data_IF_804088180824
#
_entry.id   IF_804088180824
#
_cell.length_a   1.000
_cell.length_b   1.000
_cell.length_c   1.000
_cell.angle_alpha   90.00
_cell.angle_beta   90.00
_cell.angle_gamma   90.00
#
_symmetry.space_group_name_H-M   'P 1'
#
loop_
_entity.id
_entity.type
_entity.pdbx_description
1 polymer ?
#
# COMPACT_ATOMS: atom_id res chain seq x y z
N UNK A 1 -15.62 -22.73 -5.24
CA UNK A 1 -14.51 -23.20 -6.80
C UNK A 1 -15.39 -22.59 -7.37
N UNK A 2 -16.46 -22.31 -8.00
CA UNK A 2 -16.77 -21.34 -9.36
C UNK A 2 -16.22 -19.92 -9.22
N UNK A 3 -16.19 -19.82 -8.71
CA UNK A 3 -15.79 -18.17 -8.27
C UNK A 3 -13.74 -18.27 -8.38
N UNK A 4 -13.48 -18.97 -8.01
CA UNK A 4 -11.71 -18.81 -7.82
C UNK A 4 -11.77 -18.85 -9.57
N UNK A 5 -12.12 -20.06 -10.17
CA UNK A 5 -11.55 -20.10 -11.40
C UNK A 5 -12.08 -19.39 -12.34
N UNK A 6 -12.68 -18.24 -12.19
CA UNK A 6 -12.62 -17.04 -13.01
C UNK A 6 -12.15 -16.09 -12.77
N UNK A 7 -11.30 -15.59 -11.25
CA UNK A 7 -10.31 -14.80 -11.23
C UNK A 7 -8.92 -14.94 -11.61
N UNK A 8 -8.44 -16.20 -11.80
CA UNK A 8 -7.10 -16.93 -12.31
C UNK A 8 -7.02 -16.13 -13.52
N UNK A 9 -7.84 -16.37 -14.69
CA UNK A 9 -7.68 -15.44 -15.89
C UNK A 9 -8.23 -14.29 -16.38
N UNK A 10 -8.39 -13.32 -15.20
CA UNK A 10 -8.10 -12.03 -15.33
C UNK A 10 -7.32 -11.13 -16.03
N UNK A 11 -7.10 -10.76 -16.85
CA UNK A 11 -5.78 -10.22 -17.50
C UNK A 11 -6.22 -8.82 -17.97
N UNK A 12 -7.60 -8.43 -18.10
CA UNK A 12 -8.07 -7.29 -18.68
C UNK A 12 -7.17 -5.96 -18.03
N UNK A 13 -6.91 -6.09 -17.04
CA UNK A 13 -6.38 -4.35 -16.30
C UNK A 13 -4.67 -4.03 -16.41
N UNK A 14 -4.31 -5.95 -16.78
CA UNK A 14 -2.52 -5.94 -17.03
C UNK A 14 -2.86 -5.07 -18.50
N UNK A 15 -3.80 -5.28 -19.88
CA UNK A 15 -4.25 -5.34 -20.97
C UNK A 15 -4.00 -3.87 -21.30
N UNK A 16 -4.84 -3.33 -20.43
CA UNK A 16 -5.29 -1.76 -19.85
C UNK A 16 -4.22 -0.81 -19.84
N UNK A 17 -3.34 -1.26 -18.58
CA UNK A 17 -2.14 -0.87 -18.23
C UNK A 17 -0.82 -1.04 -19.21
N UNK A 18 -0.60 -1.84 -19.99
CA UNK A 18 0.11 -1.97 -21.27
C UNK A 18 -0.30 -1.39 -22.06
N UNK A 19 -1.43 -0.96 -22.91
CA UNK A 19 -1.97 -0.29 -23.50
C UNK A 19 -1.97 1.45 -23.34
N UNK A 20 -2.06 1.46 -22.11
CA UNK A 20 -1.28 2.74 -21.45
C UNK A 20 -0.45 3.53 -21.37
N UNK A 21 0.56 2.57 -21.19
CA UNK A 21 2.67 2.95 -21.00
C UNK A 21 2.73 2.95 -22.86
N UNK A 22 1.68 1.95 -23.58
CA UNK A 22 2.51 2.16 -24.70
C UNK A 22 2.04 3.64 -25.71
N UNK A 23 0.84 3.52 -25.04
CA UNK A 23 0.28 4.85 -26.23
C UNK A 23 1.10 6.40 -25.30
N UNK A 24 1.18 5.89 -24.42
CA UNK A 24 1.97 7.45 -23.46
C UNK A 24 3.38 7.84 -23.83
N UNK A 25 4.25 6.62 -24.19
CA UNK A 25 5.61 6.37 -24.79
C UNK A 25 5.09 6.37 -26.24
N UNK A 26 4.02 6.59 -27.18
CA UNK A 26 4.02 6.80 -28.49
C UNK A 26 3.84 8.50 -28.59
N UNK A 27 2.97 8.68 -27.66
CA UNK A 27 2.39 10.03 -28.12
C UNK A 27 3.89 10.92 -27.42
N UNK A 28 4.51 10.97 -26.41
CA UNK A 28 6.09 11.45 -25.99
C UNK A 28 6.70 10.76 -26.29
N UNK A 29 7.67 10.94 -26.80
CA UNK A 29 9.09 10.07 -26.79
C UNK A 29 9.86 10.92 -25.79
N UNK A 30 10.00 11.33 -25.17
CA UNK A 30 10.75 12.02 -24.34
C UNK A 30 9.83 11.67 -22.87
N UNK A 31 8.80 10.35 -22.92
CA UNK A 31 8.56 10.35 -21.77
C UNK A 31 9.66 9.92 -20.72
N UNK A 32 10.17 9.33 -20.91
CA UNK A 32 11.10 8.80 -20.25
C UNK A 32 12.40 9.20 -19.41
N UNK A 33 12.40 10.37 -20.14
CA UNK A 33 13.44 11.38 -19.56
C UNK A 33 12.90 12.59 -18.81
N UNK A 34 11.93 13.14 -19.19
CA UNK A 34 10.73 13.25 -18.37
C UNK A 34 10.30 12.98 -17.12
N UNK A 35 10.03 11.52 -17.30
CA UNK A 35 10.76 10.68 -15.81
C UNK A 35 11.63 10.39 -14.84
N UNK A 36 12.08 10.84 -15.46
CA UNK A 36 14.02 10.89 -14.94
C UNK A 36 14.01 12.29 -13.82
N UNK A 37 13.19 13.24 -15.05
CA UNK A 37 14.07 14.58 -14.62
C UNK A 37 12.41 14.60 -13.42
N UNK A 38 11.67 14.51 -13.19
CA UNK A 38 10.63 14.37 -12.16
C UNK A 38 11.34 13.74 -10.89
N UNK A 39 11.91 12.59 -11.60
CA UNK A 39 12.30 11.74 -10.00
C UNK A 39 13.73 12.77 -9.24
N UNK A 40 14.55 13.37 -10.34
CA UNK A 40 15.54 14.22 -9.98
C UNK A 40 15.53 15.71 -9.39
N UNK A 41 14.12 16.56 -9.66
CA UNK A 41 13.15 16.98 -8.76
C UNK A 41 12.62 16.71 -7.77
N UNK A 42 12.17 15.54 -7.24
CA UNK A 42 11.39 15.01 -6.43
C UNK A 42 12.56 14.42 -5.48
N UNK A 43 13.65 14.19 -5.71
CA UNK A 43 15.00 14.06 -4.65
C UNK A 43 15.37 15.15 -4.30
N UNK A 44 15.61 15.92 -4.94
CA UNK A 44 15.64 17.35 -4.83
C UNK A 44 15.10 17.64 -3.61
N UNK A 45 13.79 17.86 -3.62
CA UNK A 45 12.51 18.55 -2.64
C UNK A 45 12.39 17.74 -1.52
N UNK A 46 13.26 16.18 -1.92
CA UNK A 46 13.01 15.88 -0.33
C UNK A 46 14.36 16.06 0.63
N UNK A 47 15.32 17.15 -0.11
CA UNK A 47 16.69 17.75 0.60
C UNK A 47 17.62 16.87 -0.02
N UNK A 48 18.00 15.90 -0.92
CA UNK A 48 19.16 15.56 -1.29
C UNK A 48 20.05 16.49 -2.20
N UNK A 49 21.17 16.20 -2.30
CA UNK A 49 21.78 17.47 -2.95
C UNK A 49 22.07 16.98 -4.42
N UNK A 50 22.75 17.93 -5.15
CA UNK A 50 22.88 17.23 -6.60
C UNK A 50 24.06 16.08 -6.76
N UNK A 51 24.94 16.09 -5.34
CA UNK A 51 26.44 15.03 -5.17
C UNK A 51 25.86 14.20 -4.55
N UNK A 52 24.33 13.89 -4.00
CA UNK A 52 24.04 12.41 -3.61
C UNK A 52 23.23 12.08 -4.56
N UNK A 53 22.99 12.75 -5.37
CA UNK A 53 22.09 11.78 -6.79
C UNK A 53 23.03 11.68 -8.25
N UNK A 54 23.79 11.07 -8.23
CA UNK A 54 24.89 10.69 -8.98
C UNK A 54 23.99 10.10 -10.48
N UNK A 55 23.00 8.40 -9.84
CA UNK A 55 22.26 8.18 -10.94
C UNK A 55 20.70 8.20 -10.42
N UNK A 56 19.81 8.70 -10.75
CA UNK A 56 18.74 9.32 -10.35
C UNK A 56 17.70 7.48 -10.13
N UNK A 57 18.37 6.57 -10.89
CA UNK A 57 17.63 5.39 -11.30
C UNK A 57 17.58 4.63 -10.21
N UNK A 58 19.30 5.03 -9.30
CA UNK A 58 19.63 3.76 -7.98
C UNK A 58 19.04 4.30 -6.47
N UNK A 59 18.11 4.89 -7.06
CA UNK A 59 16.94 5.74 -5.92
C UNK A 59 15.83 5.08 -6.09
N UNK A 60 15.61 4.29 -4.82
CA UNK A 60 13.90 4.14 -4.53
C UNK A 60 12.75 5.52 -4.08
N UNK A 61 11.62 5.59 -4.79
CA UNK A 61 10.73 6.52 -4.25
C UNK A 61 9.75 5.72 -3.45
N UNK A 62 8.58 6.19 -2.43
CA UNK A 62 7.93 5.52 -1.85
C UNK A 62 7.14 6.42 -2.02
N UNK A 63 6.06 6.20 -2.29
CA UNK A 63 5.13 7.27 -2.43
C UNK A 63 3.96 7.33 -1.34
N UNK A 64 3.63 8.14 -0.66
CA UNK A 64 2.44 7.94 0.59
C UNK A 64 1.57 8.93 0.40
N UNK A 65 0.48 8.27 -0.10
CA UNK A 65 -0.94 8.99 -0.25
C UNK A 65 -1.42 9.65 0.66
N UNK A 66 -1.92 10.69 0.11
CA UNK A 66 -2.95 11.73 1.12
C UNK A 66 -3.66 12.41 0.61
N UNK A 67 -4.81 12.07 1.58
CA UNK A 67 -6.02 12.43 1.02
C UNK A 67 -6.41 13.77 2.35
N UNK A 68 -7.15 14.81 1.66
CA UNK A 68 -7.60 16.38 2.24
C UNK A 68 -8.91 16.22 2.67
N UNK A 69 -9.93 15.30 1.84
CA UNK A 69 -11.16 15.03 2.28
C UNK A 69 -12.19 13.95 3.13
N UNK A 70 -11.19 12.88 2.97
CA UNK A 70 -11.89 11.57 3.41
C UNK A 70 -10.35 10.81 3.89
N UNK A 71 -10.64 9.75 4.57
CA UNK A 71 -9.85 8.82 5.03
C UNK A 71 -8.41 9.19 5.16
N UNK A 72 -7.88 10.66 5.70
CA UNK A 72 -6.76 11.02 6.07
C UNK A 72 -6.22 10.29 6.56
N UNK A 73 -4.39 10.68 6.10
CA UNK A 73 -3.73 10.11 6.99
C UNK A 73 -3.45 10.72 7.86
N UNK A 74 -3.65 10.94 9.28
CA UNK A 74 -2.92 12.16 9.95
C UNK A 74 -1.80 12.34 10.87
N UNK A 75 -0.99 11.32 10.45
CA UNK A 75 0.46 11.07 11.36
C UNK A 75 1.23 10.81 9.93
N UNK A 76 0.90 10.88 8.84
CA UNK A 76 1.57 10.52 7.58
C UNK A 76 2.94 11.12 7.87
N UNK A 77 3.19 12.27 8.19
CA UNK A 77 5.01 12.66 8.65
C UNK A 77 5.41 12.26 9.29
N UNK A 78 5.15 11.30 9.96
CA UNK A 78 5.74 10.40 10.81
C UNK A 78 5.95 9.25 10.07
N UNK A 79 5.33 8.88 9.06
CA UNK A 79 6.07 7.81 8.16
C UNK A 79 6.87 7.96 7.54
N UNK A 80 6.83 9.52 6.83
CA UNK A 80 7.87 10.04 5.90
C UNK A 80 9.33 10.34 6.73
N UNK A 81 9.46 10.49 7.88
CA UNK A 81 10.56 11.04 8.87
C UNK A 81 11.33 9.22 9.44
N UNK A 82 10.50 8.11 9.26
CA UNK A 82 10.93 7.25 10.10
C UNK A 82 11.60 6.47 8.35
N UNK A 83 11.26 6.94 7.30
CA UNK A 83 11.94 6.49 6.19
C UNK A 83 13.08 7.22 6.20
N UNK A 84 13.56 8.12 6.52
CA UNK A 84 14.79 8.87 6.28
C UNK A 84 15.85 8.17 6.87
N UNK A 85 15.80 7.09 7.50
CA UNK A 85 16.57 5.90 8.22
C UNK A 85 17.12 5.31 7.48
N UNK A 86 16.50 5.20 6.27
CA UNK A 86 16.90 4.75 4.67
C UNK A 86 17.65 5.17 3.90
N UNK A 87 17.75 6.45 3.92
CA UNK A 87 18.60 7.00 3.04
C UNK A 87 20.04 6.61 1.92
N UNK A 88 20.44 5.92 3.39
CA UNK A 88 21.95 5.24 3.34
C UNK A 88 21.72 3.75 2.32
N UNK A 89 20.44 3.39 2.30
CA UNK A 89 20.20 2.50 1.18
C UNK A 89 19.65 2.96 -0.09
N UNK A 90 19.46 4.60 -0.35
CA UNK A 90 19.09 5.11 -1.57
C UNK A 90 16.90 4.96 -1.25
N UNK A 91 16.63 5.14 -0.30
CA UNK A 91 15.42 5.25 -0.58
C UNK A 91 14.68 6.49 0.56
N UNK A 92 13.76 7.53 -0.62
CA UNK A 92 13.18 8.21 -0.28
C UNK A 92 11.58 7.79 0.00
N UNK A 93 10.79 8.25 1.20
CA UNK A 93 9.57 8.62 1.03
C UNK A 93 8.79 10.12 1.11
N UNK A 94 7.99 10.02 0.23
CA UNK A 94 7.41 11.63 0.20
C UNK A 94 6.06 11.44 0.08
N UNK A 95 5.27 12.24 -0.11
CA UNK A 95 3.67 12.52 0.47
C UNK A 95 3.49 12.52 -0.86
N UNK A 96 1.90 11.98 -1.47
CA UNK A 96 1.40 12.23 -2.90
C UNK A 96 0.39 12.17 -3.04
N UNK A 97 0.10 13.39 -3.08
CA UNK A 97 -1.64 14.16 -3.11
C UNK A 97 -2.17 13.34 -4.57
N UNK A 98 -3.16 12.29 -4.00
CA UNK A 98 -4.01 11.84 -5.05
C UNK A 98 -5.79 12.57 -5.25
N UNK A 99 -6.17 13.60 -4.94
CA UNK A 99 -7.13 14.53 -4.86
C UNK A 99 -6.64 16.04 -5.64
N UNK A 100 -5.92 16.34 -5.93
CA UNK A 100 -4.99 17.76 -6.36
C UNK A 100 -3.91 17.29 -7.73
N UNK A 101 -3.83 17.54 -8.83
CA UNK A 101 -2.92 17.85 -9.49
C UNK A 101 -3.30 19.00 -10.35
N UNK A 102 -1.99 19.51 -10.98
CA UNK A 102 -2.46 20.45 -11.99
C UNK A 102 -2.61 20.14 -13.66
N UNK A 103 -2.72 18.49 -13.66
CA UNK A 103 -2.54 17.99 -14.81
C UNK A 103 -2.50 16.86 -15.01
N UNK A 104 -3.29 16.09 -15.92
CA UNK A 104 -2.89 14.22 -16.56
C UNK A 104 -1.36 14.34 -16.63
N UNK A 105 -0.72 15.20 -16.84
CA UNK A 105 0.32 14.66 -17.28
C UNK A 105 1.34 14.58 -15.96
N UNK A 106 1.35 15.65 -15.47
CA UNK A 106 1.85 15.66 -13.90
C UNK A 106 1.47 13.95 -13.28
N UNK A 107 0.09 13.76 -13.43
CA UNK A 107 -0.03 12.44 -12.61
C UNK A 107 0.26 11.51 -12.73
N UNK A 108 0.58 11.34 -14.41
CA UNK A 108 1.56 10.12 -14.94
C UNK A 108 3.30 10.49 -14.44
N UNK A 109 3.80 11.46 -14.72
CA UNK A 109 4.87 11.33 -14.28
C UNK A 109 5.38 11.22 -12.72
N UNK A 110 4.36 11.76 -11.82
CA UNK A 110 4.42 11.36 -10.23
C UNK A 110 4.26 9.91 -10.21
N UNK A 111 3.31 9.28 -10.61
CA UNK A 111 2.98 7.66 -10.38
C UNK A 111 4.25 6.74 -11.40
N UNK A 112 4.57 7.18 -12.27
CA UNK A 112 5.25 6.85 -13.38
C UNK A 112 7.05 7.20 -12.14
N UNK A 113 7.14 7.84 -11.50
CA UNK A 113 8.35 8.46 -10.75
C UNK A 113 8.86 7.17 -9.62
N UNK A 114 7.39 6.81 -8.82
CA UNK A 114 7.56 6.00 -7.86
C UNK A 114 7.85 4.86 -8.10
N UNK A 115 8.98 4.00 -7.16
CA UNK A 115 8.96 2.61 -7.13
C UNK A 115 8.07 2.07 -6.10
N UNK A 116 7.32 2.73 -4.90
CA UNK A 116 6.38 2.40 -4.67
C UNK A 116 4.89 2.64 -4.02
N UNK A 117 3.54 2.69 -4.46
CA UNK A 117 3.03 3.17 -4.03
C UNK A 117 2.20 2.91 -2.26
N UNK A 118 1.60 3.36 -1.58
CA UNK A 118 1.38 3.59 -0.20
C UNK A 118 0.82 4.05 -0.04
N UNK A 119 -0.96 3.09 0.66
CA UNK A 119 -2.13 4.15 0.64
C UNK A 119 -3.13 3.69 1.61
N UNK A 120 -4.18 3.88 2.31
CA UNK A 120 -5.11 3.06 2.83
C UNK A 120 -5.88 2.78 1.44
N UNK A 121 -6.86 1.35 1.67
CA UNK A 121 -7.83 1.01 0.88
C UNK A 121 -8.47 1.98 0.45
N UNK A 122 -8.33 1.67 -1.13
CA UNK A 122 -9.71 2.24 -1.80
C UNK A 122 -9.23 2.81 -3.27
N UNK A 123 -9.84 3.29 -3.76
CA UNK A 123 -9.52 3.56 -5.13
C UNK A 123 -8.45 4.55 -5.84
N UNK A 124 -7.67 5.40 -5.11
CA UNK A 124 -6.77 5.89 -5.04
C UNK A 124 -5.42 5.07 -5.28
N UNK A 125 -5.16 3.61 -4.98
CA UNK A 125 -4.52 3.00 -5.26
C UNK A 125 -4.20 2.49 -6.96
N UNK A 126 -5.56 2.42 -7.72
CA UNK A 126 -5.37 2.62 -8.83
C UNK A 126 -5.00 3.16 -9.88
N UNK A 127 -4.13 4.15 -9.45
CA UNK A 127 -3.05 5.61 -9.93
C UNK A 127 -1.57 4.26 -10.02
N UNK A 128 -1.77 3.18 -9.01
CA UNK A 128 -0.61 2.11 -9.49
C UNK A 128 -0.28 1.60 -10.43
N UNK A 129 -1.37 1.56 -11.54
CA UNK A 129 -1.52 1.39 -13.31
C UNK A 129 -0.25 2.29 -13.80
N UNK A 130 0.36 3.50 -13.40
CA UNK A 130 1.63 4.13 -14.05
C UNK A 130 2.48 3.94 -13.34
N UNK A 131 2.98 2.97 -12.12
CA UNK A 131 4.07 2.22 -11.90
C UNK A 131 5.04 1.96 -12.60
N UNK A 132 6.30 2.05 -13.01
CA UNK A 132 7.23 1.13 -13.51
C UNK A 132 7.10 -0.63 -13.09
N UNK A 133 7.47 -1.32 -13.92
CA UNK A 133 7.40 -2.76 -13.88
C UNK A 133 8.47 -3.52 -12.62
N UNK A 134 7.39 -4.06 -12.18
CA UNK A 134 7.49 -4.67 -10.65
C UNK A 134 7.41 -3.86 -9.55
N UNK A 135 7.13 -2.61 -9.84
CA UNK A 135 6.80 -1.22 -8.80
C UNK A 135 5.79 -2.18 -7.60
N UNK A 136 5.53 -1.28 -6.87
CA UNK A 136 4.96 -2.01 -5.08
C UNK A 136 4.13 -1.41 -4.79
N UNK A 137 2.78 -2.15 -4.41
CA UNK A 137 1.58 -1.02 -3.98
C UNK A 137 1.32 -1.88 -2.61
N UNK A 138 1.38 -0.75 -1.90
CA UNK A 138 0.89 -1.41 -0.01
C UNK A 138 0.01 -0.83 -0.20
N UNK A 139 -0.93 -1.98 -0.13
CA UNK A 139 -3.06 -1.26 0.52
C UNK A 139 -3.09 -1.95 1.79
N UNK A 140 -2.85 -0.45 2.94
CA UNK A 140 -3.31 -0.44 4.23
C UNK A 140 -4.86 -0.81 4.50
N UNK A 141 -5.13 -1.68 4.82
CA UNK A 141 -6.60 -2.03 5.27
C UNK A 141 -7.06 -1.59 6.46
N UNK A 142 -8.12 -1.05 6.53
CA UNK A 142 -8.65 -0.37 7.49
C UNK A 142 -8.89 -1.37 8.78
N UNK A 143 -8.57 -1.12 9.90
CA UNK A 143 -9.45 -1.98 11.02
C UNK A 143 -10.97 -1.58 11.44
N UNK A 144 -11.67 -2.39 10.89
CA UNK A 144 -13.30 -2.08 10.97
C UNK A 144 -13.95 -3.16 12.31
N UNK A 145 -14.73 -2.19 13.17
CA UNK A 145 -14.89 -3.42 14.38
C UNK A 145 -15.69 -4.41 13.49
N UNK A 146 -16.02 -6.00 13.76
CA UNK A 146 -16.65 -6.91 13.01
C UNK A 146 -18.38 -6.99 13.30
N UNK A 147 -18.77 -6.19 14.14
CA UNK A 147 -19.84 -5.46 13.99
C UNK A 147 -20.23 -4.52 13.08
N UNK A 148 -19.45 -4.05 12.61
CA UNK A 148 -19.71 -2.84 11.80
C UNK A 148 -20.01 -3.13 10.09
N UNK A 149 -20.69 -2.02 9.20
CA UNK A 149 -20.60 -2.67 8.01
C UNK A 149 -19.73 -2.38 7.34
N UNK A 150 -18.98 -3.20 6.53
CA UNK A 150 -17.13 -2.64 5.52
C UNK A 150 -16.08 -3.55 5.90
N UNK A 151 -16.50 -4.69 7.22
CA UNK A 151 -15.32 -5.58 7.61
C UNK A 151 -14.66 -5.75 6.89
N UNK A 152 -15.76 -6.18 5.56
CA UNK A 152 -14.59 -6.92 4.08
C UNK A 152 -13.27 -6.48 3.56
N UNK A 153 -13.41 -4.99 4.34
CA UNK A 153 -11.96 -4.19 3.65
C UNK A 153 -10.58 -4.28 4.58
N UNK A 154 -11.13 -5.49 5.53
CA UNK A 154 -9.76 -5.46 6.12
C UNK A 154 -9.21 -6.91 5.90
N UNK A 155 -10.00 -7.33 4.90
CA UNK A 155 -10.27 -9.05 4.54
C UNK A 155 -8.60 -9.81 3.99
N UNK A 156 -8.07 -10.32 4.87
CA UNK A 156 -6.59 -10.83 4.00
C UNK A 156 -6.34 -12.36 3.80
N UNK A 157 -7.59 -13.02 3.49
CA UNK A 157 -8.30 -14.36 3.18
C UNK A 157 -8.66 -14.20 1.60
N UNK A 158 -8.59 -13.50 1.30
CA UNK A 158 -9.06 -13.43 -0.31
C UNK A 158 -9.13 -11.85 -0.91
N UNK A 159 -8.72 -11.63 -2.43
CA UNK A 159 -8.46 -10.47 -2.67
C UNK A 159 -9.52 -9.41 -2.45
N UNK A 160 -9.18 -8.10 -2.66
CA UNK A 160 -9.82 -7.18 -2.34
C UNK A 160 -10.16 -6.23 -3.68
N UNK A 161 -11.16 -5.51 -3.91
CA UNK A 161 -11.87 -5.37 -5.52
C UNK A 161 -10.08 -4.33 -6.07
N UNK A 162 -8.82 -3.55 -4.88
CA UNK A 162 -7.78 -3.34 -5.92
C UNK A 162 -6.91 -4.59 -5.97
N UNK A 163 -6.94 -5.75 -5.16
CA UNK A 163 -6.57 -7.20 -5.41
C UNK A 163 -6.74 -7.49 -7.17
N UNK A 164 -8.25 -7.75 -6.90
CA UNK A 164 -8.75 -8.30 -8.05
C UNK A 164 -8.03 -7.53 -9.11
N UNK A 165 -7.84 -6.15 -9.38
CA UNK A 165 -7.36 -4.92 -10.28
C UNK A 165 -6.19 -5.05 -10.74
N UNK A 166 -5.51 -5.49 -9.72
CA UNK A 166 -3.90 -5.58 -10.03
C UNK A 166 -3.57 -7.25 -10.03
N UNK A 167 -4.90 -7.87 -10.00
CA UNK A 167 -4.06 -9.65 -10.34
C UNK A 167 -3.72 -9.86 -11.67
N UNK A 168 -2.95 -10.79 -12.23
CA UNK A 168 -1.68 -11.09 -13.48
C UNK A 168 -1.55 -9.91 -13.97
N UNK A 169 -0.90 -8.53 -13.18
CA UNK A 169 -0.48 -7.76 -13.71
C UNK A 169 1.22 -7.81 -13.38
N UNK A 170 2.23 -7.45 -14.02
CA UNK A 170 3.51 -6.89 -13.59
C UNK A 170 4.07 -6.12 -12.52
N UNK A 171 3.32 -5.95 -11.35
CA UNK A 171 3.14 -5.31 -10.54
C UNK A 171 3.05 -5.99 -9.41
N UNK A 172 3.64 -5.63 -7.72
CA UNK A 172 3.68 -6.75 -6.91
C UNK A 172 2.52 -5.50 -5.82
N UNK A 173 1.46 -6.28 -5.38
CA UNK A 173 0.02 -5.87 -4.48
C UNK A 173 0.91 -6.50 -2.96
N UNK A 174 0.62 -6.03 -2.18
CA UNK A 174 0.81 -5.95 -0.88
C UNK A 174 -0.71 -5.85 0.21
N UNK A 175 -0.97 -6.43 1.38
CA UNK A 175 -2.20 -5.76 1.95
C UNK A 175 -1.39 -6.09 3.26
N UNK A 176 -1.69 -5.16 4.20
CA UNK A 176 -1.46 -4.70 5.56
C UNK A 176 -2.41 -4.41 6.44
N UNK A 177 -3.03 -5.71 7.45
CA UNK A 177 -4.24 -5.54 8.21
C UNK A 177 -3.92 -4.19 9.15
N UNK A 178 -3.90 -3.21 9.27
CA UNK A 178 -4.11 -2.28 10.37
C UNK A 178 -5.08 -2.73 11.31
N UNK A 179 -4.35 -2.66 13.13
CA UNK A 179 -5.12 -2.43 14.15
C UNK A 179 -6.57 -1.67 14.58
N UNK A 180 -6.83 -2.19 16.37
CA UNK A 180 -7.47 -0.98 16.40
C UNK A 180 -7.07 0.70 16.69
N UNK A 181 -5.87 0.49 16.91
CA UNK A 181 -4.77 1.93 17.19
C UNK A 181 -4.96 2.54 15.72
N UNK A 182 -4.65 1.86 14.68
CA UNK A 182 -5.01 2.92 13.40
C UNK A 182 -6.33 3.59 13.66
N UNK A 183 -7.21 3.75 14.61
CA UNK A 183 -8.25 4.41 14.50
C UNK A 183 -8.44 5.48 15.65
N UNK A 184 -7.96 7.11 15.35
CA UNK A 184 -7.60 8.04 16.34
C UNK A 184 -8.86 8.38 17.40
N UNK A 185 -10.40 7.65 17.25
CA UNK A 185 -11.53 7.52 18.38
C UNK A 185 -11.35 6.40 19.38
N UNK A 186 -12.51 6.92 20.40
CA UNK A 186 -12.27 6.00 21.17
C UNK A 186 -10.90 5.85 22.42
N UNK A 187 -9.88 5.64 21.98
CA UNK A 187 -8.88 5.70 22.28
C UNK A 187 -8.25 5.28 24.04
N UNK A 188 -9.47 6.08 24.61
CA UNK A 188 -9.88 6.38 26.11
C UNK A 188 -10.74 5.32 26.51
N UNK A 189 -11.29 4.09 25.69
CA UNK A 189 -11.93 3.04 25.96
C UNK A 189 -11.28 1.79 26.43
N UNK A 190 -11.02 0.93 26.73
CA UNK A 190 -10.28 -0.21 26.76
C UNK A 190 -10.98 -1.27 25.72
N UNK A 191 -10.25 -1.62 24.94
CA UNK A 191 -10.64 -2.64 23.52
C UNK A 191 -11.12 -3.83 24.19
N UNK A 192 -10.90 -4.36 25.33
CA UNK A 192 -11.59 -5.28 25.70
C UNK A 192 -13.12 -5.29 26.40
N UNK A 193 -13.14 -4.22 26.42
CA UNK A 193 -14.61 -3.92 26.75
C UNK A 193 -15.37 -3.83 25.70
N UNK A 194 -15.93 -4.67 24.88
CA UNK A 194 -16.53 -4.71 23.59
C UNK A 194 -17.64 -3.27 23.76
N UNK A 195 -18.47 -3.50 24.78
CA UNK A 195 -19.42 -3.11 25.22
C UNK A 195 -19.25 -1.53 25.14
N UNK A 196 -18.70 -0.86 26.06
CA UNK A 196 -17.98 0.02 25.92
C UNK A 196 -17.42 1.01 24.99
N UNK A 197 -16.60 -0.09 24.24
CA UNK A 197 -15.87 0.67 23.19
C UNK A 197 -17.06 0.77 22.16
N UNK A 198 -18.20 -0.19 21.75
CA UNK A 198 -19.16 -0.32 20.76
C UNK A 198 -19.96 1.35 21.23
N UNK A 199 -20.63 1.69 22.61
CA UNK A 199 -20.93 2.56 23.14
C UNK A 199 -20.40 3.83 23.00
N UNK A 200 -19.11 3.79 23.02
CA UNK A 200 -18.30 4.53 22.36
C UNK A 200 -18.59 5.57 21.02
N UNK A 201 -18.45 4.60 20.21
CA UNK A 201 -18.48 5.01 18.72
C UNK A 201 -19.75 5.21 18.31
N UNK A 202 -21.01 4.75 19.00
CA UNK A 202 -22.33 5.06 18.94
C UNK A 202 -22.28 6.31 19.53
N UNK A 203 -21.52 7.06 20.23
CA UNK A 203 -22.15 8.36 20.74
C UNK A 203 -21.44 9.12 20.02
N UNK A 204 -19.82 8.65 19.97
CA UNK A 204 -19.16 9.43 18.57
C UNK A 204 -20.06 9.78 17.46
N UNK A 205 -20.63 8.52 16.83
CA UNK A 205 -21.60 8.67 15.71
C UNK A 205 -22.95 9.50 16.27
N UNK A 206 -23.30 9.40 16.98
CA UNK A 206 -24.96 10.26 17.25
C UNK A 206 -23.94 12.18 17.37
N UNK A 207 -23.32 12.21 18.29
CA UNK A 207 -22.91 13.21 18.40
C UNK A 207 -22.35 13.67 17.07
N UNK A 208 -21.63 13.12 16.11
CA UNK A 208 -20.89 13.31 14.67
C UNK A 208 -21.46 13.03 14.38
N UNK A 209 -23.10 13.93 13.16
CA UNK A 209 -24.09 12.85 12.09
C UNK A 209 -22.91 12.22 11.17
N UNK A 210 -22.00 12.67 11.10
CA UNK A 210 -21.06 12.14 9.92
C UNK A 210 -19.72 10.92 10.38
N UNK A 211 -19.78 10.51 11.62
CA UNK A 211 -19.02 8.99 12.06
C UNK A 211 -19.26 7.79 11.11
N UNK A 212 -18.13 7.75 9.96
CA UNK A 212 -18.85 7.14 8.72
C UNK A 212 -17.24 6.02 8.25
N UNK A 213 -17.39 4.72 8.48
CA UNK A 213 -16.39 3.73 8.54
C UNK A 213 -15.53 4.07 7.31
N UNK A 214 -16.45 4.10 6.04
CA UNK A 214 -15.73 4.51 4.77
C UNK A 214 -15.07 6.05 4.86
N UNK A 215 -15.08 6.95 5.55
CA UNK A 215 -14.64 8.29 5.44
C UNK A 215 -13.79 8.39 6.36
N UNK A 216 -13.62 8.30 7.66
CA UNK A 216 -12.85 7.76 9.10
C UNK A 216 -11.64 8.43 8.84
N UNK A 217 -10.49 9.26 9.49
CA UNK A 217 -9.20 9.12 9.35
C UNK A 217 -8.52 8.07 9.94
N UNK A 218 -7.14 8.28 9.99
CA UNK A 218 -6.15 6.95 10.68
C UNK A 218 -5.04 7.78 10.78
N UNK A 219 -4.68 6.68 11.86
CA UNK A 219 -3.07 6.80 11.79
C UNK A 219 -2.60 5.20 11.79
N UNK A 220 -1.09 5.12 11.17
CA UNK A 220 -0.40 4.33 10.99
C UNK A 220 0.32 4.26 11.70
N UNK A 221 0.91 3.24 12.14
CA UNK A 221 2.63 3.08 12.92
C UNK A 221 3.58 3.24 12.05
N UNK A 222 4.81 4.23 11.96
CA UNK A 222 5.51 4.58 10.71
C UNK A 222 6.23 3.06 10.83
N UNK A 223 6.35 1.81 11.78
CA UNK A 223 6.78 0.67 11.77
C UNK A 223 6.52 -0.14 10.60
N UNK A 224 4.99 0.13 10.02
CA UNK A 224 4.20 -0.65 9.06
C UNK A 224 5.19 -0.18 7.58
N UNK A 225 5.43 0.98 7.63
CA UNK A 225 6.28 1.51 6.04
C UNK A 225 7.44 1.26 6.30
N UNK A 226 7.87 1.02 7.60
CA UNK A 226 9.99 0.41 7.58
C UNK A 226 10.05 -0.43 7.60
N UNK A 227 9.11 -1.28 7.74
CA UNK A 227 9.05 -2.59 7.91
C UNK A 227 8.73 -3.42 6.50
N UNK A 228 7.63 -2.67 5.60
CA UNK A 228 7.55 -2.70 4.54
C UNK A 228 8.99 -2.60 3.56
N UNK A 229 9.76 -1.66 3.36
CA UNK A 229 11.03 -0.89 3.06
C UNK A 229 11.90 -1.73 3.27
N UNK A 230 12.20 -2.01 4.11
CA UNK A 230 13.27 -3.17 4.61
C UNK A 230 13.10 -4.45 4.28
N UNK A 231 12.03 -5.10 4.57
CA UNK A 231 11.58 -6.84 4.26
C UNK A 231 10.83 -6.91 3.28
N UNK A 232 10.36 -5.83 2.44
CA UNK A 232 9.74 -6.09 1.15
C UNK A 232 10.60 -5.26 0.14
N UNK A 233 10.99 -3.89 0.00
CA UNK A 233 11.07 -3.12 -1.07
C UNK A 233 12.64 -3.23 -1.53
N UNK A 234 13.43 -3.36 -0.62
CA UNK A 234 15.22 -3.17 -0.16
C UNK A 234 15.32 -4.45 -0.86
N UNK A 235 14.84 -6.28 -0.94
CA UNK A 235 15.12 -7.07 -1.32
C UNK A 235 15.22 -7.53 -2.51
N UNK A 236 16.51 -8.11 -3.20
CA UNK A 236 16.85 -7.98 -4.48
C UNK A 236 16.36 -9.02 -5.08
N UNK A 237 15.44 -10.29 -4.04
CA UNK A 237 15.03 -11.35 -4.63
C UNK A 237 14.01 -11.31 -4.87
N UNK A 238 13.45 -11.42 -6.17
CA UNK A 238 12.27 -11.66 -6.99
C UNK A 238 11.66 -13.00 -7.03
N UNK A 239 11.98 -13.95 -6.05
CA UNK A 239 12.06 -15.61 -5.57
C UNK A 239 10.81 -15.26 -5.20
N UNK A 240 9.58 -16.38 -5.58
CA UNK A 240 8.41 -16.14 -5.11
C UNK A 240 8.38 -16.95 -3.84
N UNK A 241 8.68 -17.95 -3.34
CA UNK A 241 9.17 -18.61 -1.96
C UNK A 241 9.91 -17.83 -1.15
N UNK A 242 10.75 -17.11 -1.75
CA UNK A 242 11.17 -15.28 -0.75
C UNK A 242 10.53 -14.42 -0.54
N UNK A 243 9.68 -14.22 -1.60
CA UNK A 243 8.90 -13.30 -1.01
C UNK A 243 7.53 -13.76 -0.40
N UNK A 244 7.25 -14.87 -0.65
CA UNK A 244 5.77 -15.25 0.30
C UNK A 244 6.46 -14.94 1.92
N UNK A 245 7.78 -15.75 1.82
CA UNK A 245 8.35 -16.03 3.80
C UNK A 245 8.46 -14.32 4.46
N UNK A 246 9.00 -13.94 3.41
CA UNK A 246 8.73 -12.39 4.52
C UNK A 246 7.99 -11.73 4.11
N UNK A 247 6.79 -11.39 3.66
CA UNK A 247 5.42 -10.84 3.67
C UNK A 247 4.79 -11.72 4.89
N UNK A 248 5.06 -13.20 5.08
CA UNK A 248 3.92 -14.20 5.96
C UNK A 248 5.05 -13.54 7.40
N UNK A 249 6.27 -13.58 7.55
CA UNK A 249 7.27 -13.13 8.38
C UNK A 249 6.62 -11.56 9.42
N UNK A 250 6.49 -11.17 8.46
CA UNK A 250 6.11 -9.59 8.46
C UNK A 250 4.73 -9.37 8.35
N UNK A 251 3.48 -9.75 8.38
CA UNK A 251 2.37 -10.25 8.22
C UNK A 251 1.31 -9.21 7.21
N UNK A 252 2.09 -9.52 6.32
CA UNK A 252 1.63 -9.07 4.80
C UNK A 252 0.58 -9.95 3.96
N UNK A 253 0.03 -9.74 3.11
CA UNK A 253 -0.69 -10.54 2.84
C UNK A 253 -0.06 -10.43 1.28
N UNK A 254 -0.25 -11.29 0.01
CA UNK A 254 0.65 -11.12 -1.37
C UNK A 254 -0.91 -11.28 -2.09
N UNK A 255 -1.39 -10.28 -2.79
CA UNK A 255 -2.40 -10.07 -3.65
C UNK A 255 -2.11 -10.18 -4.86
N UNK A 256 -0.92 -9.67 -4.93
CA UNK A 256 -0.50 -10.08 -6.33
C UNK A 256 1.15 -9.79 -6.56
N UNK A 257 1.72 -11.25 -6.32
CA UNK A 257 3.10 -11.36 -6.15
C UNK A 257 3.78 -11.50 -8.46
N UNK A 258 4.76 -10.67 -8.90
CA UNK A 258 4.85 -10.57 -9.73
C UNK A 258 6.88 -11.37 -9.79
N UNK A 259 6.79 -12.83 -9.93
CA UNK A 259 8.40 -13.35 -8.81
C UNK A 259 8.68 -14.69 -10.14
N UNK A 260 9.65 -14.47 -9.47
CA UNK A 260 10.38 -16.03 -10.20
C UNK A 260 10.83 -17.53 -9.66
N UNK A 261 10.48 -18.67 -10.35
CA UNK A 261 10.14 -19.88 -9.43
C UNK A 261 11.54 -20.28 -9.52
N UNK A 262 12.53 -20.05 -10.10
CA UNK A 262 13.89 -20.56 -10.42
C UNK A 262 14.66 -20.74 -11.54
N UNK A 263 15.75 -21.32 -12.42
CA UNK A 263 16.61 -21.01 -12.67
C UNK A 263 16.66 -20.03 -14.17
N UNK A 264 15.34 -19.71 -15.28
CA UNK A 264 15.06 -19.32 -16.64
C UNK A 264 14.50 -18.12 -16.06
N UNK A 265 14.47 -17.58 -15.22
CA UNK A 265 13.81 -16.09 -15.22
C UNK A 265 12.74 -15.98 -15.70
N UNK A 266 11.50 -17.22 -15.85
CA UNK A 266 10.39 -17.14 -16.04
C UNK A 266 9.50 -16.46 -14.72
N UNK A 267 9.12 -15.34 -14.93
CA UNK A 267 8.31 -14.34 -13.94
C UNK A 267 6.98 -15.04 -14.27
N UNK A 268 6.04 -15.42 -13.18
CA UNK A 268 4.52 -15.11 -13.11
C UNK A 268 4.06 -14.82 -11.96
N UNK A 269 2.87 -14.77 -12.04
CA UNK A 269 2.12 -14.07 -10.94
C UNK A 269 1.53 -15.12 -10.01
N UNK A 270 1.77 -14.98 -8.74
CA UNK A 270 1.38 -15.48 -7.31
C UNK A 270 0.44 -15.06 -6.24
N UNK A 271 -0.20 -15.51 -5.60
CA UNK A 271 -1.23 -15.02 -4.57
C UNK A 271 -1.18 -16.12 -3.38
N UNK A 272 -0.75 -14.95 -2.32
CA UNK A 272 -0.62 -16.05 -1.01
C UNK A 272 -1.39 -15.08 0.45
N UNK A 273 -2.49 -15.46 0.43
CA UNK A 273 -3.72 -15.11 1.81
C UNK A 273 -3.40 -16.04 2.47
N UNK A 274 -4.08 -15.10 3.76
CA UNK A 274 -3.90 -15.35 5.53
C UNK A 274 -4.85 -16.05 5.79
N UNK A 275 -5.09 -17.32 6.30
CA UNK A 275 -6.28 -17.82 6.74
C UNK A 275 -6.78 -17.49 7.65
N UNK A 276 -8.10 -17.04 7.71
CA UNK A 276 -8.74 -16.30 8.30
C UNK A 276 -8.79 -16.60 10.15
N UNK A 277 -8.38 -18.45 10.30
CA UNK A 277 -7.84 -18.53 11.80
C UNK A 277 -7.04 -18.13 12.37
N UNK A 278 -5.44 -17.88 11.75
CA UNK A 278 -4.76 -17.08 11.83
C UNK A 278 -4.28 -15.69 12.39
N UNK A 279 -5.02 -14.91 11.64
CA UNK A 279 -5.32 -13.34 11.88
C UNK A 279 -5.86 -13.46 13.20
N UNK A 280 -7.24 -14.05 13.27
CA UNK A 280 -8.01 -13.73 14.80
C UNK A 280 -6.99 -14.72 15.64
N UNK A 281 -6.06 -15.61 15.72
CA UNK A 281 -5.31 -15.72 16.66
C UNK A 281 -4.16 -15.00 16.81
N UNK A 282 -3.30 -13.94 16.16
CA UNK A 282 -2.81 -13.06 16.71
C UNK A 282 -3.81 -12.19 17.17
N UNK A 283 -4.43 -11.58 16.86
CA UNK A 283 -5.45 -10.89 17.56
C UNK A 283 -6.02 -11.17 19.01
N UNK A 284 -5.82 -12.68 19.37
CA UNK A 284 -6.25 -12.89 20.76
C UNK A 284 -4.47 -13.10 21.37
N UNK A 285 -3.35 -13.45 20.32
CA UNK A 285 -2.08 -13.16 21.42
C UNK A 285 -1.82 -11.91 21.91
N UNK A 286 -2.00 -11.08 21.27
CA UNK A 286 -1.89 -9.57 21.67
C UNK A 286 -2.72 -9.07 23.24
N UNK A 287 -4.23 -9.21 22.58
CA UNK A 287 -4.83 -9.33 23.83
C UNK A 287 -4.49 -9.84 24.71
N UNK A 288 -3.70 -10.99 24.79
CA UNK A 288 -3.12 -12.01 26.44
C UNK A 288 -2.07 -11.62 26.46
N UNK A 289 -1.32 -10.86 25.84
CA UNK A 289 0.22 -10.01 26.13
C UNK A 289 -0.09 -8.98 26.98
N UNK A 290 -1.18 -8.00 26.88
CA UNK A 290 -1.22 -7.12 27.62
C UNK A 290 -2.44 -6.84 28.65
N UNK A 291 -2.37 -8.34 29.35
CA UNK A 291 -3.25 -8.76 30.21
C UNK A 291 -2.12 -9.00 31.48
N UNK A 292 -0.83 -9.13 31.08
CA UNK A 292 0.64 -9.69 31.86
C UNK A 292 1.20 -8.18 32.55
#
# INVERSE_FOLDING_TARGET
DKDKKQIDNCTTYNDLRQDSLARYARKDPLLQQKIREYRRQTLSAAGLSSEEVDDVDEWKIVGLTERKLRRIWLNINDSVRACDGFRKQKVVCITVNVEETASPEEQLLMHSSLDALVGIHGAQLTQGIFLPRQGYILELLPWIPHWSWGEWVASTSAPTPVGVMFHNTDLNHLGYALDRDSVPLCKHVSPVNQTEEMECFRVEQKQNKTFSWDRRSFEVDSDVVTTFISSILLQNSTNCDSMKSRASENEFVLYNAYCSRGVEDEFSTEHYYRNANESAASQQKERANEQR
#
